data_IF_711946411122
#
_entry.id   IF_711946411122
#
_cell.length_a   1.000
_cell.length_b   1.000
_cell.length_c   1.000
_cell.angle_alpha   90.00
_cell.angle_beta   90.00
_cell.angle_gamma   90.00
#
_symmetry.space_group_name_H-M   'P 1'
#
loop_
_entity.id
_entity.type
_entity.pdbx_description
1 polymer ?
#
# COMPACT_ATOMS: atom_id res chain seq x y z
N UNK A 1 -12.87 2.48 11.61
CA UNK A 1 -11.44 2.88 11.30
C UNK A 1 -10.47 1.13 12.00
N UNK A 2 -10.54 -0.36 10.63
CA UNK A 2 -9.69 -1.28 11.21
C UNK A 2 -8.06 -0.79 11.27
N UNK A 3 -7.30 -0.75 11.83
CA UNK A 3 -5.78 -0.55 12.05
C UNK A 3 -5.33 -2.00 11.53
N UNK A 4 -5.69 -1.92 10.24
CA UNK A 4 -4.46 -3.04 9.59
C UNK A 4 -3.14 -2.96 9.71
N UNK A 5 -3.16 -4.16 10.53
CA UNK A 5 -1.13 -4.02 11.11
C UNK A 5 -0.58 -5.29 10.08
N UNK A 6 -0.41 -4.98 9.21
CA UNK A 6 0.45 -5.88 8.55
C UNK A 6 1.97 -5.52 8.62
N UNK A 7 2.42 -6.91 8.76
CA UNK A 7 3.95 -6.91 8.66
C UNK A 7 4.73 -5.67 8.16
N UNK A 8 5.92 -4.89 8.10
CA UNK A 8 6.80 -4.17 7.62
C UNK A 8 7.22 -4.93 5.62
N UNK A 9 6.88 -6.13 5.67
CA UNK A 9 7.26 -6.60 4.46
C UNK A 9 6.31 -6.33 3.66
N UNK A 10 4.79 -7.01 3.72
CA UNK A 10 3.65 -7.03 3.68
C UNK A 10 3.06 -5.50 2.89
N UNK A 11 3.07 -4.75 4.02
CA UNK A 11 2.99 -2.89 3.94
C UNK A 11 3.87 -2.35 2.75
N UNK A 12 5.44 -2.74 2.76
CA UNK A 12 6.06 -2.37 1.82
C UNK A 12 5.67 -2.30 0.11
N UNK A 13 5.10 -3.53 0.08
CA UNK A 13 4.65 -4.35 -1.34
C UNK A 13 3.23 -3.81 -1.71
N UNK A 14 2.33 -3.83 -0.77
CA UNK A 14 1.23 -2.79 -0.52
C UNK A 14 1.31 -1.53 -1.42
N UNK A 15 2.00 -0.51 -0.39
CA UNK A 15 2.29 0.60 -0.77
C UNK A 15 3.39 0.69 -2.09
N UNK A 16 3.47 -0.12 -2.83
CA UNK A 16 4.86 -0.09 -3.85
C UNK A 16 5.84 0.86 -3.49
N UNK A 17 6.46 0.15 -2.40
CA UNK A 17 7.73 0.88 -1.97
C UNK A 17 8.93 -0.17 -1.38
N UNK A 18 9.98 0.23 -1.37
CA UNK A 18 11.16 -0.08 -1.38
C UNK A 18 11.34 -0.51 0.37
N UNK A 19 12.14 -1.44 1.28
CA UNK A 19 12.63 -1.43 2.22
C UNK A 19 13.52 0.10 2.75
N UNK A 20 13.45 1.08 1.98
CA UNK A 20 14.03 1.93 2.52
C UNK A 20 13.25 3.40 2.17
N UNK A 21 12.25 3.16 2.65
CA UNK A 21 11.18 4.09 2.56
C UNK A 21 10.13 3.89 3.31
N UNK A 22 9.30 4.92 3.77
CA UNK A 22 8.37 4.50 5.18
C UNK A 22 7.08 4.32 4.18
N UNK A 23 5.73 3.00 4.76
CA UNK A 23 4.84 2.61 4.03
C UNK A 23 3.46 3.47 4.59
N UNK A 24 4.12 4.69 5.36
CA UNK A 24 3.27 5.64 5.74
C UNK A 24 3.17 7.04 5.34
N UNK A 25 4.32 7.38 5.42
CA UNK A 25 5.28 8.80 5.42
C UNK A 25 5.90 8.70 4.11
N UNK A 26 6.16 10.08 3.83
CA UNK A 26 7.06 10.36 2.73
C UNK A 26 8.67 10.01 3.06
N UNK A 27 8.77 9.91 4.18
CA UNK A 27 10.14 9.66 4.81
C UNK A 27 10.96 8.81 4.22
N UNK A 28 12.55 8.41 3.95
CA UNK A 28 13.47 7.59 3.79
C UNK A 28 14.26 7.48 4.88
N UNK A 29 15.01 6.02 4.42
CA UNK A 29 15.38 5.91 5.68
C UNK A 29 17.11 6.62 5.88
N UNK A 30 17.03 7.93 5.01
CA UNK A 30 17.81 9.13 5.26
C UNK A 30 17.40 9.97 6.32
N UNK A 31 16.11 9.94 6.20
CA UNK A 31 15.21 10.84 7.26
C UNK A 31 14.54 9.93 8.48
N UNK A 32 14.88 8.90 8.88
CA UNK A 32 15.02 7.98 10.13
C UNK A 32 15.73 8.17 11.11
N UNK A 33 14.91 8.99 12.21
CA UNK A 33 15.41 9.95 13.41
C UNK A 33 15.32 11.18 13.27
N UNK A 34 15.29 11.84 12.31
CA UNK A 34 14.38 13.57 12.20
C UNK A 34 13.20 13.65 13.37
N UNK A 35 13.68 14.57 14.01
CA UNK A 35 12.73 15.05 15.24
C UNK A 35 11.25 15.66 14.80
N UNK A 36 11.00 15.87 13.55
CA UNK A 36 9.75 15.96 12.75
C UNK A 36 8.85 14.82 12.28
N UNK A 37 7.53 15.25 12.14
CA UNK A 37 6.88 14.18 11.47
C UNK A 37 6.76 14.48 10.44
N UNK A 38 7.00 13.61 9.14
CA UNK A 38 7.34 13.35 7.98
C UNK A 38 5.80 13.57 7.49
N UNK A 39 5.54 14.02 6.42
CA UNK A 39 3.95 13.98 6.01
C UNK A 39 3.96 12.95 5.25
N UNK A 40 2.27 11.87 5.54
CA UNK A 40 1.51 10.92 4.94
C UNK A 40 2.10 10.79 3.57
N UNK A 41 2.47 9.72 3.40
CA UNK A 41 2.35 9.02 1.81
C UNK A 41 0.82 8.74 1.73
N UNK A 42 0.63 9.14 0.50
CA UNK A 42 -0.42 9.32 -0.14
C UNK A 42 -0.22 8.75 -1.17
N UNK A 43 -1.74 7.52 -2.05
CA UNK A 43 -1.79 6.85 -2.80
C UNK A 43 -1.53 7.42 -4.04
N UNK A 44 -2.00 9.02 -4.41
CA UNK A 44 -1.78 9.65 -5.55
C UNK A 44 -0.16 10.12 -5.60
N UNK A 45 0.53 9.95 -4.49
CA UNK A 45 2.24 10.95 -4.85
C UNK A 45 2.80 8.91 -5.12
N UNK A 46 2.55 8.35 -4.60
CA UNK A 46 3.31 7.05 -5.19
C UNK A 46 2.55 6.76 -6.91
N UNK A 47 1.38 6.67 -6.90
CA UNK A 47 0.42 6.33 -8.43
C UNK A 47 1.58 7.71 -9.31
N UNK A 48 1.51 9.08 -8.98
CA UNK A 48 2.19 10.29 -9.89
C UNK A 48 3.59 9.58 -9.63
N UNK A 49 4.73 9.25 -9.44
CA UNK A 49 5.72 8.50 -9.54
C UNK A 49 6.23 7.24 -9.85
N UNK A 50 5.27 6.65 -10.04
CA UNK A 50 5.06 5.31 -10.74
C UNK A 50 4.97 5.85 -12.45
N UNK A 51 4.06 6.92 -12.75
CA UNK A 51 3.37 7.12 -13.99
C UNK A 51 4.48 7.85 -14.60
N UNK A 52 5.24 8.59 -13.82
CA UNK A 52 6.78 9.09 -14.47
C UNK A 52 8.07 8.58 -14.90
N UNK A 53 7.94 7.14 -13.70
CA UNK A 53 8.77 6.09 -14.40
C UNK A 53 8.54 5.15 -15.43
N UNK A 54 7.16 5.18 -15.57
CA UNK A 54 6.43 4.49 -17.04
C UNK A 54 6.93 5.45 -18.26
N UNK A 55 6.58 6.79 -18.26
CA UNK A 55 6.53 7.86 -19.23
C UNK A 55 8.09 7.29 -19.86
N UNK A 56 8.96 7.15 -18.76
CA UNK A 56 10.36 7.54 -18.93
C UNK A 56 11.02 6.41 -19.37
N UNK A 57 10.73 5.07 -19.36
CA UNK A 57 10.85 3.68 -19.50
C UNK A 57 10.17 3.32 -19.88
N UNK A 58 10.20 1.69 -20.61
CA UNK A 58 8.71 0.57 -20.54
C UNK A 58 9.45 -0.26 -19.89
N UNK A 59 8.52 -0.14 -18.95
CA UNK A 59 8.33 -1.78 -18.10
C UNK A 59 8.34 -2.88 -18.56
N UNK A 60 8.81 -3.29 -19.54
CA UNK A 60 9.62 -4.32 -20.37
C UNK A 60 11.19 -4.39 -20.39
N UNK A 61 11.74 -3.35 -20.14
CA UNK A 61 12.61 -3.09 -20.19
C UNK A 61 13.19 -3.70 -18.25
N UNK A 62 13.11 -4.88 -18.23
CA UNK A 62 12.87 -4.79 -16.49
C UNK A 62 13.94 -4.18 -15.73
N UNK A 63 15.17 -4.59 -16.20
CA UNK A 63 16.68 -3.95 -15.30
C UNK A 63 16.36 -2.16 -15.33
N UNK A 64 16.31 -1.64 -16.46
CA UNK A 64 16.09 -0.48 -16.81
C UNK A 64 15.02 0.56 -15.88
N UNK A 65 14.05 -0.52 -16.05
CA UNK A 65 13.09 -0.21 -15.24
C UNK A 65 12.89 0.15 -13.55
N UNK A 66 13.55 -1.66 -13.21
CA UNK A 66 13.78 -2.00 -11.74
C UNK A 66 14.61 -0.41 -11.19
N UNK A 67 16.11 -0.05 -12.43
CA UNK A 67 16.89 0.51 -11.70
C UNK A 67 16.08 2.05 -11.50
N UNK A 68 15.09 2.31 -12.49
CA UNK A 68 14.89 3.82 -12.40
C UNK A 68 13.63 4.13 -11.51
N UNK A 69 12.75 2.94 -10.71
CA UNK A 69 11.97 2.56 -9.87
C UNK A 69 12.85 3.00 -8.56
N UNK A 70 13.85 2.69 -8.30
CA UNK A 70 14.67 2.68 -7.16
C UNK A 70 15.24 4.44 -6.84
N UNK A 71 14.88 5.00 -7.91
CA UNK A 71 15.55 6.55 -7.77
C UNK A 71 14.21 6.89 -7.37
N UNK A 72 12.86 6.36 -6.79
CA UNK A 72 11.53 6.85 -6.15
C UNK A 72 11.42 5.89 -5.38
N UNK A 73 12.60 5.17 -4.69
CA UNK A 73 11.79 4.17 -3.69
C UNK A 73 10.95 3.50 -3.89
N UNK A 74 10.35 3.21 -5.17
CA UNK A 74 9.27 1.95 -5.59
C UNK A 74 9.72 0.84 -5.68
N UNK A 75 9.13 -0.50 -5.51
CA UNK A 75 9.29 -1.61 -5.37
C UNK A 75 9.42 -2.18 -7.15
N UNK A 76 9.12 -1.50 -8.25
CA UNK A 76 8.95 -2.44 -9.66
C UNK A 76 7.62 -2.57 -9.96
N UNK A 77 6.49 -2.27 -9.37
CA UNK A 77 5.33 -2.46 -9.26
C UNK A 77 4.99 -1.17 -10.17
N UNK A 78 4.42 -1.61 -11.44
CA UNK A 78 3.46 -0.88 -12.28
C UNK A 78 2.22 -0.67 -12.39
N UNK A 79 2.12 -1.34 -11.59
CA UNK A 79 0.09 -0.98 -11.94
C UNK A 79 -0.45 -2.02 -9.86
N UNK A 80 -0.28 -0.69 -8.81
CA UNK A 80 -0.34 -1.45 -8.04
C UNK A 80 -1.88 -1.71 -7.59
N UNK A 81 -2.29 -3.31 -7.33
CA UNK A 81 -3.20 -3.42 -6.29
C UNK A 81 -4.50 -2.79 -6.37
N UNK A 82 -4.12 -1.57 -5.60
CA UNK A 82 -5.29 -0.96 -4.51
C UNK A 82 -5.45 0.08 -5.91
N UNK A 83 -4.59 -0.10 -7.21
CA UNK A 83 -5.32 1.53 -8.10
C UNK A 83 -6.72 1.59 -8.74
N UNK A 84 -7.18 0.42 -8.74
CA UNK A 84 -8.73 0.94 -9.00
C UNK A 84 -9.88 -0.03 -7.68
N UNK A 85 -9.42 -0.33 -6.87
CA UNK A 85 -10.45 -0.79 -5.95
C UNK A 85 -11.56 0.31 -5.48
N UNK A 86 -11.35 2.05 -5.66
CA UNK A 86 -12.86 2.62 -5.66
C UNK A 86 -13.74 2.59 -6.61
N UNK A 87 -13.44 1.53 -7.82
CA UNK A 87 -14.46 2.03 -9.33
C UNK A 87 -14.68 0.40 -9.29
N UNK A 88 -13.95 -1.00 -8.70
CA UNK A 88 -14.15 -1.84 -9.16
C UNK A 88 -14.74 -2.49 -8.23
N UNK A 89 -15.88 -3.94 -8.00
CA UNK A 89 -16.42 -4.68 -7.30
C UNK A 89 -15.69 -5.56 -6.94
N UNK A 90 -15.01 -5.65 -5.48
CA UNK A 90 -14.30 -6.71 -4.87
C UNK A 90 -14.14 -8.26 -5.19
N UNK A 91 -15.88 -8.19 -5.41
CA UNK A 91 -16.07 -9.92 -6.01
C UNK A 91 -15.30 -10.55 -7.30
N UNK A 92 -14.85 -9.26 -8.23
CA UNK A 92 -13.96 -9.39 -9.89
C UNK A 92 -12.76 -10.06 -9.04
N UNK A 93 -12.01 -9.28 -8.29
CA UNK A 93 -10.26 -10.01 -7.97
C UNK A 93 -10.42 -10.57 -6.59
N UNK A 94 -11.29 -10.59 -5.66
CA UNK A 94 -10.85 -11.01 -4.44
C UNK A 94 -11.45 -12.66 -4.51
N UNK A 95 -10.96 -13.63 -4.70
CA UNK A 95 -11.15 -15.21 -3.87
C UNK A 95 -12.43 -15.26 -3.40
N UNK A 96 -13.67 -15.82 -3.64
CA UNK A 96 -15.02 -16.00 -2.67
C UNK A 96 -14.66 -16.78 -1.10
N UNK A 97 -13.44 -17.37 -1.31
CA UNK A 97 -12.94 -17.70 0.22
C UNK A 97 -12.39 -16.32 1.51
N UNK A 98 -11.42 -15.98 -0.23
CA UNK A 98 -11.16 -14.42 1.50
C UNK A 98 -12.19 -13.74 1.55
N UNK A 99 -13.09 -13.54 0.10
CA UNK A 99 -14.24 -12.44 0.11
C UNK A 99 -14.85 -12.42 1.92
N UNK A 100 -15.57 -14.13 1.82
CA UNK A 100 -16.08 -14.77 2.84
C UNK A 100 -15.02 -14.10 3.97
N UNK A 101 -14.28 -14.85 4.28
CA UNK A 101 -13.32 -14.48 5.73
C UNK A 101 -13.10 -13.15 5.62
N UNK A 102 -13.35 -12.14 4.92
CA UNK A 102 -12.92 -10.21 4.87
C UNK A 102 -14.28 -10.49 5.87
N UNK A 103 -15.12 -10.46 4.91
CA UNK A 103 -16.78 -10.46 5.42
C UNK A 103 -16.80 -11.13 7.03
N UNK A 104 -16.69 -12.03 6.96
CA UNK A 104 -16.37 -12.91 8.66
C UNK A 104 -16.03 -11.98 9.87
N UNK A 105 -14.26 -11.45 9.88
CA UNK A 105 -13.77 -10.80 10.10
C UNK A 105 -14.49 -9.42 10.49
N UNK A 106 -15.23 -8.44 9.72
CA UNK A 106 -15.66 -7.53 9.59
C UNK A 106 -16.95 -7.61 10.50
N UNK A 107 -17.79 -8.20 10.35
CA UNK A 107 -19.28 -9.10 11.16
C UNK A 107 -18.78 -9.28 12.34
N UNK A 108 -17.80 -10.33 12.63
CA UNK A 108 -17.58 -10.91 13.66
C UNK A 108 -16.78 -9.70 15.00
N UNK A 109 -15.85 -8.87 14.40
CA UNK A 109 -15.34 -7.78 15.62
C UNK A 109 -16.40 -6.93 15.73
N UNK A 110 -17.04 -6.12 15.39
CA UNK A 110 -18.45 -5.07 15.69
C UNK A 110 -18.93 -5.94 16.60
N UNK A 111 -19.21 -7.32 16.45
CA UNK A 111 -20.28 -7.67 17.38
C UNK A 111 -19.39 -7.55 18.83
N UNK A 112 -18.03 -7.49 18.86
CA UNK A 112 -17.24 -7.87 20.20
C UNK A 112 -16.78 -6.28 21.10
N UNK A 113 -16.88 -5.14 20.00
CA UNK A 113 -16.86 -3.40 20.47
C UNK A 113 -18.32 -3.54 21.37
N UNK A 114 -19.40 -3.63 20.67
CA UNK A 114 -20.55 -3.04 21.13
C UNK A 114 -21.05 -3.58 22.00
N UNK A 115 -20.42 -4.51 22.81
CA UNK A 115 -20.94 -5.27 24.34
C UNK A 115 -20.22 -4.87 25.06
N UNK A 116 -18.98 -3.90 24.82
CA UNK A 116 -18.42 -3.03 26.30
C UNK A 116 -18.20 -2.03 26.35
N UNK A 117 -19.48 -1.33 25.41
CA UNK A 117 -20.27 0.28 25.72
C UNK A 117 -21.00 0.17 26.79
N UNK A 118 -21.38 -0.67 27.64
CA UNK A 118 -22.57 -0.98 28.42
C UNK A 118 -21.83 -1.82 29.78
N UNK A 119 -20.79 -0.98 30.51
CA UNK A 119 -20.10 -1.49 31.92
C UNK A 119 -19.50 -0.24 32.72
#
# INVERSE_FOLDING_TARGET
LIAYVANTPEELVIACITINASPITVATCANFGDPDHHPLCKDSSTLANIHKVIISISPSELVAFFKKCKQYHLNGVQQPLWMDWVTVDPSSFLMLESLHHFHKIFFDYDHVWCVNIDQ
#
